data_IF_641710529636
#
_entry.id   IF_641710529636
#
_cell.length_a   1.000
_cell.length_b   1.000
_cell.length_c   1.000
_cell.angle_alpha   90.00
_cell.angle_beta   90.00
_cell.angle_gamma   90.00
#
_symmetry.space_group_name_H-M   'P 1'
#
loop_
_entity.id
_entity.type
_entity.pdbx_description
1 polymer ?
#
# COMPACT_ATOMS: atom_id res chain seq x y z
N UNK A 1 0.99 -12.36 -1.54
CA UNK A 1 0.54 -12.34 0.17
C UNK A 1 0.17 -13.55 0.85
N UNK A 2 -0.76 -13.62 0.67
CA UNK A 2 -1.29 -15.24 1.36
C UNK A 2 -0.56 -16.72 0.61
N UNK A 3 -0.37 -16.87 -0.08
CA UNK A 3 0.58 -17.97 -0.33
C UNK A 3 1.78 -17.57 -0.33
N UNK A 4 2.45 -16.53 0.30
CA UNK A 4 3.93 -16.01 0.64
C UNK A 4 3.76 -16.55 2.17
N UNK A 5 2.96 -16.37 3.01
CA UNK A 5 2.65 -16.71 4.56
C UNK A 5 2.53 -17.88 4.63
N UNK A 6 1.76 -18.57 3.48
CA UNK A 6 1.45 -20.23 4.11
C UNK A 6 2.85 -20.82 3.44
N UNK A 7 3.37 -20.52 3.01
CA UNK A 7 4.95 -21.19 2.48
C UNK A 7 5.83 -20.67 4.09
N UNK A 8 5.58 -19.97 4.39
CA UNK A 8 6.13 -19.48 5.69
C UNK A 8 5.50 -20.08 6.95
N UNK A 9 4.70 -20.74 7.11
CA UNK A 9 3.82 -21.52 7.74
C UNK A 9 3.55 -20.84 8.96
N UNK A 10 3.84 -19.58 9.19
CA UNK A 10 3.08 -18.44 10.01
C UNK A 10 3.09 -17.32 9.46
N UNK A 11 2.38 -16.54 9.93
CA UNK A 11 1.73 -15.11 9.46
C UNK A 11 0.85 -14.68 9.56
N UNK A 12 0.22 -13.00 9.49
CA UNK A 12 -0.22 -12.46 9.49
C UNK A 12 -0.94 -11.59 8.27
N UNK A 13 -2.27 -12.22 7.71
CA UNK A 13 -2.75 -11.08 6.76
C UNK A 13 -4.02 -10.25 7.23
N UNK A 14 -3.55 -9.21 7.67
CA UNK A 14 -4.44 -8.18 8.18
C UNK A 14 -5.58 -7.41 7.05
N UNK A 15 -6.33 -7.70 7.00
CA UNK A 15 -7.58 -6.25 5.66
C UNK A 15 -7.76 -5.43 6.37
N UNK A 16 -7.45 -4.42 6.20
CA UNK A 16 -8.28 -3.24 6.47
C UNK A 16 -8.92 -2.64 5.44
N UNK A 17 -10.14 -1.97 5.74
CA UNK A 17 -11.45 -1.30 5.31
C UNK A 17 -10.71 0.04 4.74
N UNK A 18 -10.16 0.18 4.01
CA UNK A 18 -9.60 1.91 3.53
C UNK A 18 -9.34 1.33 1.75
N UNK A 19 -10.26 1.28 1.18
CA UNK A 19 -10.53 1.18 0.04
C UNK A 19 -10.28 2.40 -0.71
N UNK A 20 -9.81 2.41 -1.94
CA UNK A 20 -9.21 4.02 -2.35
C UNK A 20 -8.23 5.00 -2.00
N UNK A 21 -7.13 4.24 -1.02
CA UNK A 21 -6.49 4.76 -0.18
C UNK A 21 -7.58 6.06 1.14
N UNK A 22 -8.78 5.30 1.09
CA UNK A 22 -9.35 6.25 2.48
C UNK A 22 -10.49 6.88 1.77
N UNK A 23 -10.50 7.34 0.50
CA UNK A 23 -11.11 7.88 -0.64
C UNK A 23 -12.48 6.47 -0.76
N UNK A 24 -12.70 5.53 -0.38
CA UNK A 24 -13.60 4.94 -0.91
C UNK A 24 -13.60 4.46 -2.01
N UNK A 25 -14.59 3.38 -2.76
CA UNK A 25 -15.03 3.20 -3.81
C UNK A 25 -15.28 3.57 -5.28
N UNK A 26 -16.58 4.95 -4.33
CA UNK A 26 -16.64 5.58 -5.70
C UNK A 26 -15.99 6.64 -6.35
N UNK A 27 -14.93 7.10 -5.51
CA UNK A 27 -13.96 8.37 -5.77
C UNK A 27 -13.25 7.52 -6.28
N UNK A 28 -12.72 6.33 -5.83
CA UNK A 28 -11.79 5.30 -6.70
C UNK A 28 -11.80 5.28 -8.14
N UNK A 29 -13.53 5.14 -8.74
CA UNK A 29 -14.09 4.63 -10.03
C UNK A 29 -14.01 6.12 -10.50
N UNK A 30 -13.91 6.87 -10.00
CA UNK A 30 -13.96 8.29 -10.34
C UNK A 30 -12.53 8.94 -11.02
N UNK A 31 -11.72 8.30 -10.45
CA UNK A 31 -9.86 8.48 -9.99
C UNK A 31 -9.87 7.59 -11.26
N UNK A 32 -10.34 6.89 -11.32
CA UNK A 32 -10.40 5.83 -13.05
C UNK A 32 -10.89 6.42 -13.98
N UNK A 33 -11.96 7.14 -13.94
CA UNK A 33 -12.21 8.25 -15.25
C UNK A 33 -11.09 8.98 -15.32
N UNK A 34 -10.42 9.83 -14.83
CA UNK A 34 -9.40 11.05 -14.98
C UNK A 34 -8.48 10.28 -15.20
N UNK A 35 -8.09 9.12 -15.28
CA UNK A 35 -6.85 8.64 -15.11
C UNK A 35 -6.76 8.16 -17.11
N UNK A 36 -7.54 7.58 -17.34
CA UNK A 36 -8.06 7.27 -18.67
C UNK A 36 -8.25 8.88 -19.37
N UNK A 37 -8.22 9.97 -18.89
CA UNK A 37 -7.95 11.18 -19.49
C UNK A 37 -6.66 11.68 -19.61
N UNK A 38 -5.70 10.87 -18.72
CA UNK A 38 -4.28 10.88 -19.00
C UNK A 38 -3.59 11.52 -17.61
N UNK A 39 -4.62 11.85 -16.55
CA UNK A 39 -4.06 12.33 -15.27
C UNK A 39 -3.39 10.69 -14.69
N UNK A 40 -2.38 10.87 -14.18
CA UNK A 40 -1.63 9.73 -13.18
C UNK A 40 -2.81 10.01 -11.71
N UNK A 41 -2.26 8.89 -10.67
CA UNK A 41 -3.13 8.48 -9.24
C UNK A 41 -2.53 9.48 -8.54
N UNK A 42 -1.33 10.49 -8.29
CA UNK A 42 -1.70 11.45 -7.48
C UNK A 42 -2.74 12.34 -8.37
N UNK A 43 -2.66 12.83 -9.76
CA UNK A 43 -2.79 14.08 -10.25
C UNK A 43 -4.40 14.15 -10.15
N UNK A 44 -5.01 12.52 -10.64
CA UNK A 44 -6.49 12.23 -10.25
C UNK A 44 -7.00 12.59 -8.61
N UNK A 45 -6.26 12.26 -7.96
CA UNK A 45 -7.13 12.28 -6.70
C UNK A 45 -7.02 13.47 -5.76
N UNK A 46 -5.95 14.34 -6.69
CA UNK A 46 -6.01 16.21 -5.95
C UNK A 46 -6.90 16.76 -7.28
N UNK A 47 -7.15 16.55 -8.38
CA UNK A 47 -8.03 16.94 -9.05
C UNK A 47 -9.95 16.73 -8.59
N UNK A 48 -9.71 15.32 -7.48
CA UNK A 48 -11.47 15.25 -6.86
C UNK A 48 -11.05 15.88 -5.25
N UNK A 49 -10.38 16.84 -5.08
CA UNK A 49 -10.35 17.44 -3.76
C UNK A 49 -9.58 16.50 -2.98
N UNK A 50 -8.89 15.43 -3.05
CA UNK A 50 -8.32 14.58 -1.67
C UNK A 50 -6.95 14.54 -1.99
N UNK A 51 -6.27 14.27 -1.13
CA UNK A 51 -5.12 14.29 -0.83
C UNK A 51 -4.48 12.63 -1.71
N UNK A 52 -3.11 12.77 -1.96
CA UNK A 52 -2.67 11.34 -2.12
C UNK A 52 -2.82 10.10 -1.96
N UNK A 53 -2.85 10.43 -0.44
CA UNK A 53 -2.95 8.95 0.70
C UNK A 53 -3.81 9.52 1.60
N UNK A 54 -4.85 9.15 2.24
CA UNK A 54 -5.35 9.11 3.27
C UNK A 54 -5.59 8.25 4.13
N UNK A 55 -4.64 7.00 4.11
CA UNK A 55 -4.24 5.65 5.13
C UNK A 55 -4.00 6.11 6.20
N UNK A 56 -4.34 5.89 7.25
CA UNK A 56 -4.20 5.82 8.72
C UNK A 56 -3.39 3.96 8.96
N UNK A 57 -2.26 3.73 9.50
CA UNK A 57 -1.56 2.47 9.34
C UNK A 57 -1.83 2.10 11.02
N UNK A 58 -2.40 3.30 11.94
CA UNK A 58 -2.43 3.55 13.53
C UNK A 58 -3.22 2.12 13.79
N UNK A 59 -4.73 2.43 13.28
CA UNK A 59 -5.50 0.89 13.82
C UNK A 59 -5.21 -0.20 13.19
N UNK A 60 -4.42 -0.13 12.03
CA UNK A 60 -3.50 -1.62 11.41
C UNK A 60 -2.28 -2.12 12.76
N UNK A 61 -1.34 -0.87 13.20
CA UNK A 61 -0.23 -1.36 14.34
C UNK A 61 -0.97 -1.95 15.63
N UNK A 62 -2.09 -1.43 15.77
CA UNK A 62 -2.73 -1.84 17.35
C UNK A 62 -3.26 -2.83 16.91
N UNK A 63 -4.38 -3.19 15.90
CA UNK A 63 -4.30 -4.85 15.93
C UNK A 63 -3.31 -6.23 15.55
N UNK A 64 -2.33 -5.36 15.22
CA UNK A 64 -0.82 -6.37 15.11
C UNK A 64 -0.97 -6.33 16.30
N UNK A 65 -0.55 -5.33 17.92
CA UNK A 65 -0.08 -5.31 18.57
C UNK A 65 -1.04 -6.23 19.59
N UNK A 66 -2.46 -6.13 19.63
CA UNK A 66 -3.46 -6.96 20.51
C UNK A 66 -3.07 -8.44 20.06
N UNK A 67 -2.60 -8.82 18.83
CA UNK A 67 -2.77 -10.31 18.35
C UNK A 67 -0.89 -10.43 19.26
N UNK A 68 -0.18 -9.55 19.79
CA UNK A 68 0.69 -10.08 20.18
C UNK A 68 2.17 -9.85 19.70
N UNK A 69 1.97 -9.32 18.09
CA UNK A 69 2.96 -8.84 17.62
C UNK A 69 4.06 -7.27 18.08
N UNK A 70 5.64 -7.64 18.07
CA UNK A 70 6.28 -6.69 18.64
C UNK A 70 7.41 -6.46 17.35
N UNK A 71 7.83 -7.40 16.81
CA UNK A 71 8.64 -7.49 15.66
C UNK A 71 8.71 -8.63 14.51
N UNK A 72 8.39 -7.71 13.19
CA UNK A 72 7.61 -8.03 12.19
C UNK A 72 8.98 -8.36 10.99
N UNK A 73 8.47 -9.37 10.12
CA UNK A 73 9.05 -9.01 8.12
C UNK A 73 7.99 -8.72 8.05
N UNK A 74 7.95 -7.44 7.36
CA UNK A 74 6.75 -6.85 6.29
C UNK A 74 6.62 -6.87 5.00
N UNK A 75 5.56 -7.79 4.54
CA UNK A 75 5.56 -8.00 3.30
C UNK A 75 4.84 -6.30 2.30
N UNK A 76 6.13 -5.55 2.27
CA UNK A 76 5.54 -4.33 1.27
C UNK A 76 6.57 -3.58 0.26
N UNK A 77 6.09 -3.09 -0.37
CA UNK A 77 6.91 -2.18 -1.60
C UNK A 77 6.80 -0.77 -1.18
N UNK A 78 5.70 -0.18 -0.15
CA UNK A 78 5.56 0.87 0.58
C UNK A 78 6.46 1.16 1.48
N UNK A 79 7.34 2.34 1.58
CA UNK A 79 8.15 2.57 2.50
C UNK A 79 7.40 3.14 3.94
N UNK A 80 6.32 3.96 3.43
CA UNK A 80 5.82 5.01 4.49
C UNK A 80 4.51 3.44 5.11
N UNK A 81 4.35 2.86 4.99
CA UNK A 81 3.96 1.27 5.67
C UNK A 81 4.79 1.13 6.73
N UNK A 82 5.98 0.86 6.34
CA UNK A 82 6.95 0.50 7.91
C UNK A 82 7.38 1.66 8.65
N UNK A 83 7.56 3.27 8.24
CA UNK A 83 7.44 4.20 9.05
C UNK A 83 5.51 4.10 10.26
N UNK A 84 5.12 3.85 9.43
CA UNK A 84 3.58 3.98 9.85
C UNK A 84 3.36 2.76 10.76
N UNK A 85 4.53 2.39 10.75
CA UNK A 85 3.71 0.70 11.65
C UNK A 85 5.20 0.61 12.91
N UNK A 86 6.21 1.42 12.50
CA UNK A 86 7.59 1.34 13.48
C UNK A 86 6.85 2.68 14.59
N UNK A 87 6.18 4.20 14.14
CA UNK A 87 5.55 4.96 14.73
C UNK A 87 4.77 4.26 16.10
N UNK A 88 3.93 3.43 16.00
CA UNK A 88 3.17 2.53 17.04
C UNK A 88 3.77 1.40 17.88
N UNK A 89 5.02 1.52 18.08
CA UNK A 89 5.95 0.10 18.28
C UNK A 89 6.26 -0.92 18.12
N UNK A 90 5.84 -1.53 16.32
CA UNK A 90 5.98 -2.54 15.75
C UNK A 90 7.39 -2.34 15.47
N UNK A 91 8.35 -3.35 15.72
CA UNK A 91 9.91 -3.63 14.91
C UNK A 91 9.70 -4.12 13.47
N UNK A 92 9.49 -3.11 12.51
CA UNK A 92 10.06 -3.63 10.99
C UNK A 92 11.35 -4.33 11.11
N UNK A 93 11.69 -5.77 11.44
CA UNK A 93 12.90 -6.22 11.70
C UNK A 93 13.60 -6.48 9.58
N UNK A 94 12.66 -6.66 9.07
CA UNK A 94 13.11 -7.01 7.85
C UNK A 94 11.93 -6.25 6.65
N UNK A 95 11.99 -5.90 5.52
CA UNK A 95 11.16 -5.51 4.54
C UNK A 95 10.70 -7.28 3.74
N UNK A 96 10.23 -7.39 3.29
CA UNK A 96 10.04 -8.43 2.13
C UNK A 96 9.38 -7.84 1.25
N UNK A 97 9.99 -7.67 -0.35
CA UNK A 97 9.16 -7.61 -1.26
C UNK A 97 8.17 -8.13 -2.04
N UNK A 98 7.21 -7.55 -2.26
CA UNK A 98 6.12 -8.40 -2.99
C UNK A 98 5.58 -7.55 -4.40
N UNK A 99 6.10 -8.17 -5.48
CA UNK A 99 6.29 -7.88 -6.56
C UNK A 99 5.23 -8.61 -7.95
N UNK A 100 4.68 -7.76 -8.72
CA UNK A 100 3.68 -9.00 -9.68
C UNK A 100 4.39 -7.85 -10.99
N UNK A 101 4.38 -9.13 -12.37
CA UNK A 101 4.80 -8.40 -13.39
C UNK A 101 3.98 -7.23 -14.21
N UNK A 102 4.06 -6.23 -13.91
CA UNK A 102 3.44 -5.07 -15.09
C UNK A 102 2.96 -5.49 -16.34
N UNK A 103 1.72 -5.53 -16.45
CA UNK A 103 0.92 -5.87 -17.95
C UNK A 103 0.83 -3.83 -18.53
N UNK A 104 0.51 -4.31 -19.74
CA UNK A 104 0.52 -3.13 -20.50
C UNK A 104 -0.41 -2.13 -19.76
N UNK A 105 -0.92 -2.34 -19.23
CA UNK A 105 -2.33 -1.56 -18.35
C UNK A 105 -1.66 -0.93 -16.71
N UNK A 106 -1.12 -1.67 -16.53
CA UNK A 106 -0.30 -1.31 -15.45
C UNK A 106 0.90 -0.70 -14.90
N UNK A 107 1.73 -0.87 -16.10
CA UNK A 107 3.16 -0.40 -16.48
C UNK A 107 3.19 1.93 -15.54
N UNK A 108 1.81 1.97 -16.23
CA UNK A 108 1.91 3.28 -16.11
C UNK A 108 1.59 4.20 -14.40
N UNK A 109 0.56 3.26 -13.92
CA UNK A 109 0.60 3.32 -12.28
C UNK A 109 1.69 2.88 -11.87
N UNK A 110 2.36 2.18 -11.86
CA UNK A 110 3.13 1.43 -11.07
C UNK A 110 4.42 2.42 -10.98
N UNK A 111 4.63 2.74 -12.43
CA UNK A 111 5.60 4.00 -12.67
C UNK A 111 5.57 4.85 -11.44
N UNK A 112 4.32 5.66 -11.74
CA UNK A 112 3.84 6.86 -10.81
C UNK A 112 3.93 6.38 -9.12
N UNK A 113 3.76 4.74 -9.27
CA UNK A 113 3.59 4.85 -7.65
C UNK A 113 5.64 4.60 -7.47
N UNK A 114 6.24 4.40 -7.68
CA UNK A 114 7.97 4.29 -7.56
C UNK A 114 7.99 6.05 -7.75
N UNK A 115 7.95 6.50 -8.88
CA UNK A 115 8.93 8.03 -9.00
C UNK A 115 7.94 9.27 -8.37
N UNK A 116 6.86 8.93 -7.92
CA UNK A 116 5.86 9.76 -7.63
C UNK A 116 5.59 9.76 -5.87
N UNK A 117 5.75 8.54 -5.59
CA UNK A 117 5.33 7.51 -4.32
C UNK A 117 6.17 6.97 -3.78
N UNK A 118 7.34 6.91 -3.76
CA UNK A 118 8.50 6.33 -3.23
C UNK A 118 7.97 4.75 -3.01
N UNK A 119 7.40 4.03 -4.11
CA UNK A 119 7.49 2.68 -3.70
C UNK A 119 8.69 2.33 -4.44
N UNK A 120 9.19 1.33 -3.49
CA UNK A 120 10.69 0.30 -3.59
C UNK A 120 10.15 -0.69 -5.08
N UNK A 121 10.58 -1.01 -6.32
CA UNK A 121 10.02 -1.44 -7.29
C UNK A 121 11.74 -2.11 -8.22
N UNK A 122 11.97 -3.48 -8.06
CA UNK A 122 13.08 -3.44 -8.94
C UNK A 122 13.06 -4.18 -10.62
N UNK A 123 11.51 -4.39 -10.48
CA UNK A 123 11.08 -4.87 -12.12
C UNK A 123 10.37 -3.63 -13.00
N UNK A 124 10.69 -1.81 -12.31
CA UNK A 124 10.05 -1.14 -13.11
C UNK A 124 10.60 0.04 -12.78
#
# INVERSE_FOLDING_TARGET
AMAMVEKEGRGVVLYMHQEGRGIGLAYKIHAYHLQEKGLDTVEANLALGFPADLRDYGIGAQILSDLGLSSIRLITNNPRKIIGLEGYGLKVVKRVPVEVIPSKQSKRYLKTKKEKMGHLFKSI
#
